data_IF_226192976877
#
_entry.id   IF_226192976877
#
_cell.length_a   1.000
_cell.length_b   1.000
_cell.length_c   1.000
_cell.angle_alpha   90.00
_cell.angle_beta   90.00
_cell.angle_gamma   90.00
#
_symmetry.space_group_name_H-M   'P 1'
#
loop_
_entity.id
_entity.type
_entity.pdbx_description
1 polymer ?
#
# COMPACT_ATOMS: atom_id res chain seq x y z
N UNK A 1 2.61 15.57 -16.42
CA UNK A 1 2.29 14.74 -15.49
C UNK A 1 3.46 14.35 -14.66
N UNK A 2 4.06 14.72 -13.97
CA UNK A 2 5.38 14.01 -13.30
C UNK A 2 5.15 12.76 -12.62
N UNK A 3 5.82 11.84 -13.06
CA UNK A 3 6.11 10.24 -12.30
C UNK A 3 7.57 10.40 -12.27
N UNK A 4 7.71 9.44 -11.43
CA UNK A 4 8.66 8.98 -10.60
C UNK A 4 9.19 7.69 -11.66
N UNK A 5 10.81 8.05 -12.08
CA UNK A 5 11.51 6.81 -12.99
C UNK A 5 12.81 6.14 -11.85
N UNK A 6 12.64 4.78 -11.93
CA UNK A 6 13.47 4.35 -11.29
C UNK A 6 14.73 4.44 -11.45
N UNK A 7 15.62 4.39 -11.07
CA UNK A 7 17.10 4.31 -11.47
C UNK A 7 17.34 3.01 -11.36
N UNK A 8 17.34 2.33 -9.93
CA UNK A 8 17.49 1.12 -10.03
C UNK A 8 16.13 0.49 -9.60
N UNK A 9 16.92 -0.97 -9.78
CA UNK A 9 15.78 -2.34 -9.93
C UNK A 9 15.50 -2.15 -8.20
N UNK A 10 14.02 -2.53 -7.67
CA UNK A 10 13.43 -2.74 -6.68
C UNK A 10 13.78 -1.59 -5.47
N UNK A 11 14.28 -0.26 -5.79
CA UNK A 11 14.27 0.73 -4.96
C UNK A 11 13.10 1.69 -4.14
N UNK A 12 11.97 1.17 -5.41
CA UNK A 12 10.63 1.98 -4.68
C UNK A 12 10.19 1.61 -3.69
N UNK A 13 9.83 0.18 -3.26
CA UNK A 13 9.61 -0.04 -1.43
C UNK A 13 10.57 0.60 -0.33
N UNK A 14 11.98 0.62 -0.81
CA UNK A 14 12.92 1.07 0.37
C UNK A 14 12.58 2.53 0.74
N UNK A 15 12.43 3.60 -0.62
CA UNK A 15 12.24 4.62 -0.71
C UNK A 15 10.97 4.92 0.34
N UNK A 16 9.70 4.18 -0.01
CA UNK A 16 8.53 4.65 0.89
C UNK A 16 8.72 4.15 2.32
N UNK A 17 9.48 3.38 2.48
CA UNK A 17 9.92 2.97 4.35
C UNK A 17 10.77 4.41 4.68
N UNK A 18 11.94 4.80 3.91
CA UNK A 18 11.97 5.68 3.85
C UNK A 18 11.45 7.06 4.39
N UNK A 19 10.97 7.42 3.03
CA UNK A 19 10.06 8.67 3.81
C UNK A 19 9.07 8.54 4.52
N UNK A 20 8.11 6.75 4.84
CA UNK A 20 7.21 6.67 5.59
C UNK A 20 7.47 7.46 7.21
N UNK A 21 8.83 7.31 7.04
CA UNK A 21 9.49 7.59 8.92
C UNK A 21 9.91 9.18 8.46
N UNK A 22 9.66 9.72 7.55
CA UNK A 22 9.76 11.03 8.24
C UNK A 22 8.50 12.00 8.38
N UNK A 23 8.80 13.19 9.56
CA UNK A 23 8.29 13.38 9.28
C UNK A 23 7.58 14.88 8.30
N UNK A 24 6.99 14.65 7.65
CA UNK A 24 6.66 15.30 6.23
C UNK A 24 5.79 16.75 6.54
N UNK A 25 5.28 16.24 7.62
CA UNK A 25 4.10 17.69 7.88
C UNK A 25 4.62 18.60 8.62
N UNK A 26 6.05 18.52 9.34
CA UNK A 26 6.63 19.33 9.95
C UNK A 26 7.75 20.06 9.28
N UNK A 27 7.98 19.59 8.19
CA UNK A 27 9.03 19.93 7.30
C UNK A 27 8.01 21.15 5.67
N UNK A 28 6.75 21.27 6.15
CA UNK A 28 6.00 22.00 5.08
C UNK A 28 6.54 23.65 5.19
N UNK A 29 6.74 24.96 4.72
CA UNK A 29 6.89 26.08 4.49
C UNK A 29 6.27 26.85 4.30
N UNK A 30 6.17 27.70 4.46
CA UNK A 30 4.64 29.06 4.43
C UNK A 30 3.67 28.62 5.42
N UNK A 31 3.80 30.29 6.04
CA UNK A 31 2.85 30.60 7.20
C UNK A 31 1.30 30.85 6.83
N UNK A 32 0.79 31.23 5.81
CA UNK A 32 -0.58 31.15 5.26
C UNK A 32 -0.77 29.87 4.51
N UNK A 33 -0.30 29.24 3.50
CA UNK A 33 -0.53 27.82 3.30
C UNK A 33 0.89 26.95 3.30
N UNK A 34 0.95 26.40 4.36
CA UNK A 34 2.00 25.35 4.79
C UNK A 34 1.95 24.24 3.65
N UNK A 35 3.01 23.78 2.45
CA UNK A 35 3.33 23.54 1.63
C UNK A 35 4.70 22.44 1.95
N UNK A 36 4.75 21.31 1.44
CA UNK A 36 5.94 21.09 0.49
C UNK A 36 6.54 21.30 -0.73
N UNK A 37 7.46 21.54 -0.37
CA UNK A 37 8.48 22.44 -1.85
C UNK A 37 9.03 20.79 -1.97
N UNK A 38 9.25 21.06 -4.11
CA UNK A 38 10.77 20.23 -4.54
C UNK A 38 11.81 20.32 -3.86
N UNK A 39 12.37 21.89 -3.02
CA UNK A 39 13.43 21.69 -2.47
C UNK A 39 13.68 21.35 -1.60
N UNK A 40 12.44 21.18 -0.89
CA UNK A 40 12.88 20.85 0.67
C UNK A 40 13.01 18.87 0.54
N UNK A 41 12.30 18.41 -0.56
CA UNK A 41 12.03 17.38 -0.71
C UNK A 41 13.37 16.28 -1.53
N UNK A 42 14.14 17.37 -2.26
CA UNK A 42 15.51 16.74 -2.60
C UNK A 42 16.50 17.20 -1.74
N UNK A 43 16.59 18.16 -0.94
CA UNK A 43 17.14 18.34 0.12
C UNK A 43 17.26 16.99 1.59
N UNK A 44 16.16 16.39 1.40
CA UNK A 44 16.20 15.12 1.95
C UNK A 44 17.40 14.17 1.84
N UNK A 45 18.17 13.74 2.91
CA UNK A 45 19.43 12.63 3.27
C UNK A 45 18.47 11.22 3.64
N UNK A 46 18.83 10.71 1.93
CA UNK A 46 18.44 9.40 2.43
C UNK A 46 20.08 8.60 2.17
N UNK A 47 20.05 7.58 2.96
CA UNK A 47 21.19 6.64 3.10
C UNK A 47 21.05 5.59 1.57
N UNK A 48 21.53 5.46 0.90
CA UNK A 48 21.16 4.52 -0.13
C UNK A 48 22.62 3.41 0.46
N UNK A 49 22.03 2.30 0.86
CA UNK A 49 22.32 0.56 0.90
C UNK A 49 23.02 0.29 -0.11
N UNK A 50 24.18 -0.85 -0.16
CA UNK A 50 24.72 -1.10 -1.13
C UNK A 50 23.69 -2.23 -1.56
N UNK A 51 24.09 -2.58 -3.42
CA UNK A 51 23.01 -3.23 -3.84
C UNK A 51 23.00 -4.92 -3.00
N UNK A 52 23.82 -5.32 -2.56
CA UNK A 52 23.04 -6.44 -1.53
C UNK A 52 22.37 -6.07 -0.02
N UNK A 53 22.55 -5.23 0.27
CA UNK A 53 21.50 -5.03 0.95
C UNK A 53 20.33 -5.01 0.82
N UNK A 54 19.71 -3.80 -0.26
CA UNK A 54 18.51 -3.80 -1.01
C UNK A 54 17.86 -4.79 -1.75
N UNK A 55 18.91 -5.96 -1.93
CA UNK A 55 18.38 -7.36 -2.32
C UNK A 55 17.87 -8.08 -1.07
N UNK A 56 18.53 -8.26 -0.20
CA UNK A 56 18.26 -8.38 1.51
C UNK A 56 16.53 -7.95 2.12
N UNK A 57 16.69 -6.75 1.60
CA UNK A 57 15.92 -6.31 2.40
C UNK A 57 14.16 -6.57 1.34
N UNK A 58 14.78 -6.47 -0.16
CA UNK A 58 13.76 -6.96 -1.00
C UNK A 58 12.81 -8.24 -0.94
N UNK A 59 14.16 -9.15 -0.57
CA UNK A 59 13.64 -10.95 -0.22
C UNK A 59 12.48 -10.80 1.09
N UNK A 60 12.94 -10.05 1.71
CA UNK A 60 12.05 -10.03 3.33
C UNK A 60 10.61 -9.72 2.92
N UNK A 61 10.61 -8.29 2.31
CA UNK A 61 9.43 -7.59 2.34
C UNK A 61 8.34 -7.74 1.46
N UNK A 62 8.44 -8.26 0.09
CA UNK A 62 8.07 -8.87 -1.10
C UNK A 62 7.13 -9.82 -0.40
N UNK A 63 7.21 -10.59 0.24
CA UNK A 63 6.27 -11.74 0.62
C UNK A 63 5.06 -11.46 1.75
N UNK A 64 5.25 -9.66 2.46
CA UNK A 64 4.34 -8.93 3.13
C UNK A 64 3.53 -8.54 2.21
N UNK A 65 4.05 -7.87 0.95
CA UNK A 65 3.16 -6.83 0.32
C UNK A 65 2.42 -8.49 -0.17
N UNK A 66 2.94 -9.16 -0.81
CA UNK A 66 2.01 -9.84 -1.81
C UNK A 66 0.59 -10.55 -0.80
N UNK A 67 1.05 -10.94 0.69
CA UNK A 67 0.09 -10.96 1.75
C UNK A 67 -0.77 -10.44 1.92
N UNK A 68 -0.39 -8.83 1.99
CA UNK A 68 -1.36 -7.79 1.38
C UNK A 68 -2.75 -7.48 0.68
N UNK A 69 -1.70 -7.78 -0.59
CA UNK A 69 -2.43 -7.82 -1.81
C UNK A 69 -3.60 -8.78 -2.05
N UNK A 70 -2.91 -10.13 -1.91
CA UNK A 70 -3.76 -11.44 -1.94
C UNK A 70 -5.18 -11.18 -0.77
N UNK A 71 -5.02 -10.91 0.30
CA UNK A 71 -6.12 -10.52 1.48
C UNK A 71 -6.63 -9.31 0.84
N UNK A 72 -6.29 -8.30 0.89
CA UNK A 72 -7.40 -7.06 -0.01
C UNK A 72 -8.19 -7.83 -1.35
N UNK A 73 -7.58 -8.51 -1.82
CA UNK A 73 -8.37 -9.13 -3.10
C UNK A 73 -9.48 -10.36 -2.74
N UNK A 74 -9.00 -10.73 -1.65
CA UNK A 74 -9.89 -11.67 -0.91
C UNK A 74 -10.91 -11.13 -0.20
N UNK A 75 -10.86 -9.87 0.74
CA UNK A 75 -11.45 -9.73 0.83
C UNK A 75 -12.69 -8.78 0.73
N UNK A 76 -12.40 -8.67 -0.61
CA UNK A 76 -13.25 -7.53 -1.94
C UNK A 76 -13.99 -8.67 -2.10
N UNK A 77 -13.65 -9.78 -2.96
CA UNK A 77 -14.20 -10.78 -3.50
C UNK A 77 -15.64 -11.51 -2.48
N UNK A 78 -14.94 -11.77 -1.01
CA UNK A 78 -16.26 -12.26 -0.23
C UNK A 78 -16.93 -11.15 0.34
N UNK A 79 -16.51 -9.56 0.46
CA UNK A 79 -17.27 -8.71 0.70
C UNK A 79 -18.71 -8.53 -0.52
N UNK A 80 -18.30 -8.67 -2.00
CA UNK A 80 -19.30 -8.81 -2.97
C UNK A 80 -20.48 -10.19 -2.88
N UNK A 81 -19.65 -11.33 -2.56
CA UNK A 81 -20.61 -12.56 -2.14
C UNK A 81 -21.27 -12.37 -1.05
N UNK A 82 -20.88 -12.09 -0.31
CA UNK A 82 -21.56 -11.79 1.21
C UNK A 82 -22.81 -10.41 0.27
N UNK A 83 -22.79 -9.24 0.01
CA UNK A 83 -23.53 -8.99 -0.77
C UNK A 83 -24.63 -8.84 -1.63
N UNK A 84 -24.37 -10.22 -2.44
CA UNK A 84 -24.76 -10.71 -3.31
C UNK A 84 -26.26 -12.11 -2.49
N UNK A 85 -25.70 -13.16 -1.39
CA UNK A 85 -26.09 -13.64 -1.17
C UNK A 85 -26.95 -13.22 0.33
N UNK A 86 -26.55 -12.26 1.10
CA UNK A 86 -27.64 -11.36 1.88
C UNK A 86 -28.83 -11.00 1.87
N UNK A 87 -29.25 -10.23 0.72
CA UNK A 87 -30.36 -10.06 0.16
C UNK A 87 -31.18 -11.38 -0.24
N UNK A 88 -30.68 -12.21 -0.48
CA UNK A 88 -31.35 -13.78 -0.94
C UNK A 88 -32.09 -14.72 0.09
N UNK A 89 -30.82 -14.74 1.10
CA UNK A 89 -31.46 -15.19 2.74
C UNK A 89 -32.03 -14.24 3.32
N UNK A 90 -32.05 -12.97 3.27
CA UNK A 90 -33.51 -12.47 3.76
C UNK A 90 -34.45 -12.16 2.93
N UNK A 91 -34.68 -12.30 1.69
CA UNK A 91 -36.14 -12.60 0.96
C UNK A 91 -36.61 -14.05 1.11
N UNK A 92 -35.71 -15.00 1.84
CA UNK A 92 -35.65 -16.45 1.73
C UNK A 92 -36.68 -17.21 0.16
N UNK A 93 -35.52 -16.56 -0.39
CA UNK A 93 -35.18 -16.79 -2.21
C UNK A 93 -34.38 -18.39 -1.75
N UNK A 94 -33.18 -17.63 -0.74
CA UNK A 94 -32.14 -19.15 -0.46
C UNK A 94 -32.01 -19.12 0.76
N UNK A 95 -32.70 -20.59 1.01
CA UNK A 95 -32.44 -21.53 2.54
C UNK A 95 -31.32 -22.21 3.16
N UNK A 96 -31.22 -21.65 4.06
CA UNK A 96 -29.75 -22.13 4.52
C UNK A 96 -29.66 -24.29 4.60
N UNK A 97 -30.81 -24.77 4.56
CA UNK A 97 -31.57 -26.00 4.78
C UNK A 97 -31.00 -26.38 3.26
N UNK A 98 -31.25 -25.79 2.36
CA UNK A 98 -30.78 -26.34 0.58
C UNK A 98 -29.32 -26.52 0.66
N UNK A 99 -28.60 -26.21 1.51
CA UNK A 99 -26.85 -26.21 0.91
C UNK A 99 -26.47 -27.03 2.25
N UNK A 100 -27.03 -27.66 2.62
CA UNK A 100 -26.54 -29.51 3.44
C UNK A 100 -26.94 -30.10 2.50
N UNK A 101 -26.72 -30.66 1.26
CA UNK A 101 -26.92 -31.89 0.63
C UNK A 101 -25.35 -32.65 0.17
#
# INVERSE_FOLDING_TARGET
MFYTQMKQKNIAKYIYFFVSTQNLISMNAGSAVPSMTTEILNNLKCVIAPLEIMKRFDIIQTPIFEAMQKNSIENKKLSVIRDFLLPKLMSGELKINDLHS
#
